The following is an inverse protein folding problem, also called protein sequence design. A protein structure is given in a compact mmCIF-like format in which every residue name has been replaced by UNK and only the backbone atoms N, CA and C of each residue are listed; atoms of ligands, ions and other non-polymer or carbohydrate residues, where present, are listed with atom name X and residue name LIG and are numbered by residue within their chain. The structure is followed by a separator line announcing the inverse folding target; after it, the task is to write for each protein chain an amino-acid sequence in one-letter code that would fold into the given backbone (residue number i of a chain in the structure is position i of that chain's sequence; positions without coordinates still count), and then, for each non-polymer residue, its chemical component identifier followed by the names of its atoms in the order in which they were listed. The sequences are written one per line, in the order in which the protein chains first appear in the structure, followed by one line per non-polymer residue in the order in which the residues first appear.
data_IF_088690259785
#
_entry.id   IF_088690259785
#
_cell.length_a   1.000
_cell.length_b   1.000
_cell.length_c   1.000
_cell.angle_alpha   90.00
_cell.angle_beta   90.00
_cell.angle_gamma   90.00
#
_symmetry.space_group_name_H-M   'P 1'
#
loop_
_entity.id
_entity.type
_entity.pdbx_description
1 polymer ?
#
# COMPACT_ATOMS: atom_id res chain seq x y z
N UNK A 1 12.41 9.26 -25.54
CA UNK A 1 12.07 7.73 -26.27
C UNK A 1 13.43 6.99 -25.53
N UNK A 2 13.11 5.84 -25.03
CA UNK A 2 14.08 4.94 -24.14
C UNK A 2 14.83 4.33 -25.11
N UNK A 3 16.27 4.32 -25.31
CA UNK A 3 16.79 3.62 -26.39
C UNK A 3 16.59 2.10 -26.55
N UNK A 4 16.17 1.51 -27.80
CA UNK A 4 16.66 0.21 -27.95
C UNK A 4 16.78 -0.66 -27.22
N UNK A 5 18.28 -0.54 -27.54
CA UNK A 5 19.86 -1.13 -27.16
C UNK A 5 20.01 -1.49 -25.50
N UNK A 6 18.99 -0.35 -24.65
CA UNK A 6 18.82 -0.36 -23.08
C UNK A 6 17.78 -1.04 -23.01
N UNK A 7 16.60 -1.18 -23.55
CA UNK A 7 15.71 -2.22 -23.31
C UNK A 7 16.16 -3.33 -23.43
N UNK A 8 17.17 -4.07 -24.57
CA UNK A 8 17.39 -5.65 -24.55
C UNK A 8 17.92 -5.62 -22.99
N UNK A 9 18.99 -4.71 -23.49
CA UNK A 9 20.18 -5.04 -21.90
C UNK A 9 19.49 -5.20 -20.91
N UNK A 10 18.32 -4.42 -20.73
CA UNK A 10 17.69 -4.90 -19.32
C UNK A 10 17.12 -5.98 -19.11
N UNK A 11 16.14 -6.19 -20.26
CA UNK A 11 15.66 -7.52 -20.58
C UNK A 11 16.59 -8.82 -20.56
N UNK A 12 17.45 -9.11 -20.72
CA UNK A 12 18.74 -9.97 -20.27
C UNK A 12 19.11 -10.13 -18.78
N UNK A 13 19.28 -8.60 -18.74
CA UNK A 13 19.62 -8.95 -17.33
C UNK A 13 18.75 -9.37 -16.48
N UNK A 14 17.56 -9.03 -16.52
CA UNK A 14 16.62 -9.88 -15.71
C UNK A 14 16.22 -11.14 -16.29
N UNK A 15 16.03 -11.65 -16.60
CA UNK A 15 16.25 -13.11 -17.06
C UNK A 15 17.36 -13.49 -16.90
N UNK A 16 18.27 -13.19 -16.41
CA UNK A 16 19.37 -13.70 -15.82
C UNK A 16 19.41 -13.61 -14.39
N UNK A 17 18.89 -12.48 -13.56
CA UNK A 17 18.61 -12.44 -12.04
C UNK A 17 17.18 -13.91 -11.76
N UNK A 18 16.61 -14.22 -13.13
CA UNK A 18 15.39 -14.91 -12.78
C UNK A 18 16.55 -16.36 -12.40
N UNK A 19 17.02 -16.86 -13.56
CA UNK A 19 18.25 -18.17 -13.14
C UNK A 19 18.46 -17.84 -12.09
N UNK A 20 19.94 -17.06 -11.13
CA UNK A 20 19.97 -16.86 -10.32
C UNK A 20 19.48 -17.41 -9.19
N UNK A 21 17.90 -16.59 -9.18
CA UNK A 21 16.82 -16.97 -8.10
C UNK A 21 16.66 -18.30 -8.45
N UNK A 22 16.49 -19.38 -9.40
CA UNK A 22 15.95 -20.77 -9.26
C UNK A 22 17.18 -21.43 -8.58
N UNK A 23 18.39 -20.95 -9.09
CA UNK A 23 19.97 -21.96 -8.24
C UNK A 23 20.46 -21.26 -6.77
N UNK A 24 18.78 -20.30 -5.89
CA UNK A 24 18.82 -19.96 -4.68
C UNK A 24 20.15 -18.99 -4.64
N UNK A 25 20.55 -18.61 -5.34
CA UNK A 25 21.86 -17.53 -5.38
C UNK A 25 21.43 -16.06 -5.69
N UNK A 26 20.61 -15.69 -4.60
CA UNK A 26 19.79 -14.24 -4.10
C UNK A 26 20.87 -13.06 -4.14
N UNK A 27 22.01 -13.52 -3.94
CA UNK A 27 23.41 -12.24 -3.63
C UNK A 27 23.25 -11.47 -5.49
N UNK A 28 23.66 -12.67 -6.12
CA UNK A 28 23.88 -12.61 -7.51
C UNK A 28 22.58 -12.33 -8.01
N UNK A 29 21.70 -12.53 -7.73
CA UNK A 29 20.19 -11.92 -8.68
C UNK A 29 19.71 -10.22 -8.17
N UNK A 30 20.06 -9.85 -6.83
CA UNK A 30 19.77 -8.66 -6.85
C UNK A 30 20.94 -7.74 -7.15
N UNK A 31 21.95 -8.31 -7.43
CA UNK A 31 23.00 -7.19 -8.25
C UNK A 31 22.72 -7.32 -10.03
N UNK A 32 21.85 -8.09 -10.50
CA UNK A 32 21.46 -8.02 -11.66
C UNK A 32 20.23 -7.12 -11.90
N UNK A 33 19.22 -7.38 -10.90
CA UNK A 33 18.33 -6.00 -10.49
C UNK A 33 18.76 -4.62 -10.28
N UNK A 34 19.65 -4.71 -9.53
CA UNK A 34 20.10 -3.31 -9.73
C UNK A 34 20.79 -2.72 -10.46
N UNK A 35 22.00 -3.46 -11.59
CA UNK A 35 22.11 -2.80 -12.74
C UNK A 35 20.97 -2.75 -13.54
N UNK A 36 19.83 -3.80 -14.06
CA UNK A 36 18.74 -3.15 -14.78
C UNK A 36 18.41 -2.05 -14.47
N UNK A 37 17.83 -1.58 -13.00
CA UNK A 37 17.43 -0.44 -12.41
C UNK A 37 18.15 0.99 -12.88
N UNK A 38 19.54 0.22 -12.71
CA UNK A 38 20.76 1.43 -13.23
C UNK A 38 20.76 1.98 -14.36
N UNK A 39 20.61 0.33 -15.38
CA UNK A 39 20.47 1.30 -16.95
C UNK A 39 19.12 1.78 -17.05
N UNK A 40 18.35 1.55 -16.55
CA UNK A 40 16.86 2.40 -16.81
C UNK A 40 17.10 3.62 -16.18
N UNK A 41 17.66 3.68 -15.14
CA UNK A 41 18.23 5.15 -14.62
C UNK A 41 18.95 6.10 -15.54
N UNK A 42 19.50 5.65 -16.05
CA UNK A 42 20.11 6.20 -17.40
C UNK A 42 19.85 6.27 -18.68
N UNK A 43 18.81 6.07 -18.63
CA UNK A 43 18.02 6.00 -20.21
C UNK A 43 16.86 6.67 -19.96
N UNK A 44 16.33 7.16 -18.41
CA UNK A 44 15.46 8.02 -18.32
C UNK A 44 16.29 9.84 -18.16
N UNK A 45 17.43 9.70 -17.54
CA UNK A 45 18.12 11.07 -17.93
C UNK A 45 17.52 11.82 -19.03
N UNK A 46 16.75 13.24 -18.63
CA UNK A 46 16.40 14.14 -19.54
C UNK A 46 14.99 14.10 -19.78
N UNK A 47 14.34 12.91 -19.34
CA UNK A 47 13.02 12.80 -20.13
C UNK A 47 11.93 12.59 -18.87
N UNK A 48 12.92 12.17 -17.87
CA UNK A 48 11.57 11.73 -16.60
C UNK A 48 12.54 12.47 -15.17
N UNK A 49 11.10 12.95 -14.77
CA UNK A 49 11.56 13.60 -13.24
C UNK A 49 10.90 12.65 -12.52
N UNK A 50 11.33 11.83 -11.34
CA UNK A 50 10.38 10.92 -10.71
C UNK A 50 10.21 11.71 -9.11
N UNK A 51 10.43 12.58 -9.07
CA UNK A 51 10.11 13.69 -7.95
C UNK A 51 9.15 14.28 -7.79
N UNK A 52 8.94 14.74 -9.01
CA UNK A 52 7.71 15.68 -9.64
C UNK A 52 6.04 15.03 -9.48
N UNK A 53 6.02 13.56 -9.73
CA UNK A 53 5.07 12.68 -9.47
C UNK A 53 4.28 12.80 -10.23
N UNK A 54 4.38 13.51 -11.66
CA UNK A 54 3.50 14.06 -13.01
C UNK A 54 4.07 12.76 -13.73
N UNK A 55 4.90 11.61 -14.18
CA UNK A 55 5.39 11.49 -14.94
C UNK A 55 4.54 9.78 -14.94
N UNK A 56 3.93 9.91 -16.00
CA UNK A 56 3.37 8.28 -15.96
C UNK A 56 3.97 7.47 -16.82
N UNK A 57 3.82 5.67 -16.86
CA UNK A 57 4.15 5.39 -17.85
C UNK A 57 3.04 4.12 -17.68
N UNK A 58 2.66 4.11 -19.23
CA UNK A 58 1.60 2.71 -19.61
C UNK A 58 2.52 1.33 -19.68
N UNK A 59 1.49 0.62 -18.92
CA UNK A 59 2.20 -0.96 -18.64
C UNK A 59 1.50 -1.52 -19.79
N UNK A 60 0.69 -0.99 -21.07
CA UNK A 60 0.24 -1.99 -22.09
C UNK A 60 1.38 -1.73 -22.97
N UNK A 61 2.70 -0.60 -23.03
CA UNK A 61 3.52 -1.26 -24.13
C UNK A 61 4.48 -2.49 -23.35
N UNK A 62 5.31 -3.12 -24.32
CA UNK A 62 5.94 -4.24 -24.12
C UNK A 62 7.29 -3.62 -23.39
N UNK A 63 7.36 -2.35 -24.18
CA UNK A 63 9.08 -1.72 -23.71
C UNK A 63 8.93 -1.18 -22.07
N UNK A 64 7.68 -0.81 -21.54
CA UNK A 64 7.70 -0.82 -20.07
C UNK A 64 7.70 -1.75 -19.44
N UNK A 65 7.09 -2.64 -19.82
CA UNK A 65 7.25 -4.29 -18.72
C UNK A 65 7.89 -4.33 -17.77
N UNK A 66 9.13 -4.63 -18.52
CA UNK A 66 10.76 -5.16 -17.73
C UNK A 66 11.29 -4.11 -16.54
N UNK A 67 10.59 -2.84 -16.57
CA UNK A 67 10.95 -1.82 -15.66
C UNK A 67 9.86 -1.99 -14.34
N UNK A 68 8.52 -2.05 -14.94
CA UNK A 68 7.70 -2.45 -13.58
C UNK A 68 8.00 -3.48 -13.03
N UNK A 69 8.35 -4.82 -13.75
CA UNK A 69 8.95 -5.79 -12.97
C UNK A 69 10.34 -5.99 -12.32
N UNK A 70 11.36 -5.23 -13.04
CA UNK A 70 12.34 -4.51 -12.03
C UNK A 70 12.04 -3.64 -10.74
N UNK A 71 11.30 -3.03 -10.43
CA UNK A 71 10.83 -2.07 -9.56
C UNK A 71 10.36 -3.43 -8.07
N UNK A 72 8.91 -4.02 -9.46
CA UNK A 72 8.85 -4.66 -7.66
C UNK A 72 9.70 -5.51 -7.62
N UNK A 73 10.43 -6.52 -8.32
CA UNK A 73 11.59 -7.53 -7.36
C UNK A 73 12.52 -6.79 -6.79
N UNK A 74 12.97 -5.41 -6.82
CA UNK A 74 13.80 -4.35 -5.93
C UNK A 74 12.68 -4.43 -4.58
N UNK A 75 11.12 -4.16 -4.52
CA UNK A 75 10.67 -4.26 -3.20
C UNK A 75 10.62 -5.14 -2.56
N UNK A 76 10.40 -6.63 -3.37
CA UNK A 76 10.88 -7.61 -2.55
C UNK A 76 12.13 -7.90 -2.15
N UNK A 77 13.35 -7.80 -2.89
CA UNK A 77 14.04 -8.00 -2.07
C UNK A 77 14.83 -6.92 -1.07
N UNK A 78 14.43 -5.65 -0.64
CA UNK A 78 14.34 -4.88 0.09
C UNK A 78 13.08 -5.40 1.71
N UNK A 79 12.64 -6.15 1.04
CA UNK A 79 11.39 -6.45 2.64
C UNK A 79 12.16 -7.28 2.80
N UNK A 80 12.77 -8.15 1.93
CA UNK A 80 13.65 -9.16 2.38
C UNK A 80 14.76 -9.06 3.13
N UNK A 81 15.22 -7.92 3.07
CA UNK A 81 16.76 -7.43 3.81
C UNK A 81 16.23 -6.61 4.87
N UNK A 82 14.66 -6.53 5.10
CA UNK A 82 14.55 -5.85 6.03
C UNK A 82 14.42 -4.17 5.97
N UNK A 83 14.40 -3.68 4.91
CA UNK A 83 14.50 -2.37 4.64
C UNK A 83 12.93 -1.90 4.18
N UNK A 84 12.14 -1.59 5.35
CA UNK A 84 10.50 -1.29 4.89
C UNK A 84 10.23 0.11 4.34
N UNK A 85 11.35 1.22 4.84
CA UNK A 85 11.21 2.54 4.87
C UNK A 85 11.29 2.34 2.79
N UNK A 86 12.68 2.20 2.66
CA UNK A 86 12.86 1.69 1.48
C UNK A 86 12.14 1.40 0.26
N UNK A 87 11.56 0.54 0.81
CA UNK A 87 10.81 -0.79 0.23
C UNK A 87 9.49 0.04 -0.35
N UNK A 88 8.78 1.16 0.76
CA UNK A 88 7.48 2.10 0.63
C UNK A 88 8.10 2.67 -0.68
N UNK A 89 8.64 3.27 -0.39
CA UNK A 89 9.20 4.67 -1.54
C UNK A 89 9.45 4.07 -3.36
N UNK A 90 10.01 2.74 -3.22
CA UNK A 90 9.46 1.75 -4.53
C UNK A 90 8.50 1.48 -4.78
N UNK A 91 7.77 1.32 -4.22
CA UNK A 91 6.01 0.96 -3.82
C UNK A 91 5.47 2.10 -4.37
N UNK A 92 5.56 3.24 -3.96
CA UNK A 92 4.84 4.44 -4.11
C UNK A 92 5.50 4.70 -5.54
N UNK A 93 6.47 4.49 -5.96
CA UNK A 93 7.06 5.15 -7.24
C UNK A 93 6.42 4.01 -8.18
N UNK A 94 6.19 3.09 -7.86
CA UNK A 94 5.32 1.79 -8.53
C UNK A 94 3.32 2.02 -9.31
N UNK A 95 3.32 2.33 -8.06
CA UNK A 95 2.17 3.09 -7.91
C UNK A 95 1.85 4.40 -8.83
N UNK A 96 2.80 5.51 -8.54
CA UNK A 96 2.64 6.77 -9.37
C UNK A 96 3.25 6.79 -10.69
N UNK A 97 3.38 5.50 -10.98
CA UNK A 97 3.39 5.43 -12.84
C UNK A 97 2.31 5.19 -13.78
N UNK A 98 1.69 3.89 -12.74
CA UNK A 98 0.57 3.62 -13.38
C UNK A 98 -0.64 3.71 -12.04
N UNK A 99 -1.50 4.77 -11.39
CA UNK A 99 -2.41 4.71 -10.35
C UNK A 99 -3.75 4.19 -10.63
N UNK A 100 -4.15 3.93 -11.59
CA UNK A 100 -5.40 3.24 -12.05
C UNK A 100 -5.89 1.57 -12.21
N UNK A 101 -4.53 1.18 -13.07
CA UNK A 101 -5.01 -0.08 -13.29
C UNK A 101 -3.69 -1.02 -12.04
N UNK A 102 -2.99 -0.90 -11.29
CA UNK A 102 -2.23 -1.31 -10.63
C UNK A 102 -1.82 -2.93 -10.79
N UNK A 103 -1.16 -2.80 -12.41
CA UNK A 103 -0.79 -4.17 -12.83
C UNK A 103 -0.24 -5.11 -12.18
N UNK A 104 0.62 -5.07 -11.27
CA UNK A 104 1.85 -5.39 -10.20
C UNK A 104 1.03 -5.86 -8.89
N UNK A 105 -0.46 -5.14 -8.16
CA UNK A 105 -1.09 -5.21 -7.26
C UNK A 105 -0.22 -4.79 -6.20
N UNK A 106 0.50 -3.61 -6.48
CA UNK A 106 1.36 -2.74 -5.39
C UNK A 106 0.47 -2.24 -3.82
N UNK A 107 -0.47 -2.11 -4.29
CA UNK A 107 -1.56 -1.75 -2.96
C UNK A 107 -1.19 -2.57 -1.84
N UNK A 108 -1.37 -4.22 -2.34
CA UNK A 108 -1.30 -5.02 -1.19
C UNK A 108 0.22 -4.86 -0.46
N UNK A 109 1.49 -4.25 -1.38
CA UNK A 109 2.49 -4.06 -0.64
C UNK A 109 2.44 -2.99 0.08
N UNK A 110 1.82 -1.91 -0.42
CA UNK A 110 1.45 -0.72 0.44
C UNK A 110 0.85 -0.12 1.74
N UNK A 111 -0.44 -1.60 2.11
CA UNK A 111 -0.73 -1.39 3.61
C UNK A 111 0.14 -2.04 4.64
N UNK A 112 0.60 -3.44 3.77
CA UNK A 112 1.76 -3.74 4.97
C UNK A 112 3.06 -2.71 5.13
N UNK A 113 3.56 -2.18 4.52
CA UNK A 113 4.74 -1.31 4.25
C UNK A 113 4.34 0.05 4.92
N UNK A 114 3.38 0.66 4.35
CA UNK A 114 3.15 2.22 5.43
C UNK A 114 2.86 1.79 6.97
N UNK A 115 2.71 0.86 7.48
CA UNK A 115 2.82 0.27 8.90
C UNK A 115 4.10 0.19 9.26
N UNK A 116 4.51 -0.73 8.53
CA UNK A 116 6.57 -1.26 8.69
C UNK A 116 7.24 0.13 8.80
N UNK A 117 6.96 1.13 7.66
CA UNK A 117 8.20 2.29 7.31
C UNK A 117 7.53 3.38 8.47
N UNK A 118 6.49 3.27 9.12
CA UNK A 118 5.94 4.23 10.09
C UNK A 118 5.03 5.38 9.36
N UNK A 119 4.69 5.08 8.39
CA UNK A 119 4.15 6.13 6.97
C UNK A 119 2.43 6.10 7.10
N UNK A 120 1.93 5.93 8.56
CA UNK A 120 0.31 5.59 8.59
C UNK A 120 0.08 6.77 8.14
N UNK A 121 0.05 8.35 8.29
CA UNK A 121 -0.58 9.34 7.64
C UNK A 121 -0.78 9.48 6.43
N UNK A 122 -0.29 8.68 5.62
CA UNK A 122 0.13 8.91 4.08
C UNK A 122 -1.10 7.75 3.76
N UNK A 123 -1.02 6.40 4.42
CA UNK A 123 -2.40 5.75 4.30
C UNK A 123 -3.74 6.12 4.67
N UNK A 124 -3.88 7.00 5.64
CA UNK A 124 -4.59 7.72 5.52
C UNK A 124 -5.20 8.64 4.57
N UNK A 125 -4.69 9.49 4.25
CA UNK A 125 -4.77 10.28 3.56
C UNK A 125 -5.26 9.89 2.06
N UNK A 126 -4.48 8.69 1.66
CA UNK A 126 -5.24 8.13 0.47
C UNK A 126 -6.24 7.47 0.53
N UNK A 127 -6.56 7.11 1.85
CA UNK A 127 -7.79 6.85 2.32
C UNK A 127 -8.73 7.28 2.13
N UNK A 128 -8.74 8.42 2.62
CA UNK A 128 -9.97 9.54 2.75
C UNK A 128 -10.07 10.32 1.14
N UNK A 129 -9.08 10.20 0.41
CA UNK A 129 -9.22 10.78 -1.00
C UNK A 129 -10.09 9.59 -1.74
N UNK A 130 -9.95 7.93 -1.31
CA UNK A 130 -11.13 7.21 -2.29
C UNK A 130 -12.56 6.96 -1.42
N UNK A 131 -12.23 7.23 -0.52
CA UNK A 131 -13.73 7.02 -0.07
C UNK A 131 -14.45 8.47 0.28
N UNK A 132 -13.67 9.87 -0.33
CA UNK A 132 -14.67 11.17 -0.73
C UNK A 132 -15.18 11.00 -1.84
N UNK A 133 -15.26 9.98 -2.46
CA UNK A 133 -15.89 9.92 -4.05
C UNK A 133 -15.33 10.93 -5.14
N UNK A 134 -14.36 11.23 -4.98
CA UNK A 134 -13.70 12.29 -6.20
C UNK A 134 -12.93 11.57 -6.99
N UNK A 135 -12.46 9.98 -6.71
CA UNK A 135 -11.86 8.72 -7.88
C UNK A 135 -13.22 8.52 -8.42
N UNK A 136 -13.65 9.68 -9.89
CA UNK A 136 -14.55 8.85 -10.86
C UNK A 136 -14.08 7.45 -11.16
N UNK A 137 -14.57 6.44 -10.75
CA UNK A 137 -15.31 4.71 -11.21
C UNK A 137 -14.83 5.04 -12.58
N UNK A 138 -13.60 4.93 -12.93
CA UNK A 138 -12.84 4.45 -14.49
C UNK A 138 -12.63 3.19 -14.52
N UNK A 139 -13.33 2.88 -15.38
CA UNK A 139 -13.17 0.88 -15.59
C UNK A 139 -11.85 0.32 -15.40
N UNK A 140 -11.26 -0.28 -14.40
CA UNK A 140 -10.17 -0.79 -14.07
C UNK A 140 -9.68 -0.11 -12.77
N UNK A 141 -9.71 0.87 -12.60
CA UNK A 141 -9.53 1.11 -11.26
C UNK A 141 -9.36 0.39 -10.11
N UNK A 142 -8.58 -0.10 -9.05
CA UNK A 142 -8.52 -0.73 -8.17
C UNK A 142 -9.24 0.13 -6.92
N UNK A 143 -10.05 0.20 -6.05
CA UNK A 143 -10.82 0.64 -4.75
C UNK A 143 -9.70 0.04 -3.75
N UNK A 144 -8.88 0.77 -3.12
CA UNK A 144 -8.52 0.56 -2.17
C UNK A 144 -9.32 -0.38 -0.62
N UNK A 145 -10.45 0.18 -0.66
CA UNK A 145 -11.04 0.42 0.52
C UNK A 145 -11.84 -1.62 0.02
N UNK A 146 -12.18 -2.02 -0.62
CA UNK A 146 -12.57 -3.33 -0.78
C UNK A 146 -11.48 -4.61 -0.65
N UNK A 147 -9.55 -3.86 -0.43
CA UNK A 147 -9.08 -4.65 -0.12
C UNK A 147 -8.70 -4.67 1.74
N UNK A 148 -9.03 -6.24 2.02
CA UNK A 148 -9.52 -6.36 3.45
C UNK A 148 -7.62 -5.79 4.51
N UNK A 149 -6.16 -5.86 3.77
CA UNK A 149 -5.56 -5.65 3.92
C UNK A 149 -5.10 -3.81 4.16
N UNK A 150 -5.98 -3.32 3.81
CA UNK A 150 -5.83 -1.48 3.66
C UNK A 150 -7.00 -1.21 4.95
N UNK A 151 -8.09 -1.78 5.13
CA UNK A 151 -9.47 -1.83 6.28
C UNK A 151 -8.36 -2.13 7.51
N UNK A 152 -7.58 -3.22 7.84
CA UNK A 152 -6.81 -3.40 8.69
C UNK A 152 -5.89 -2.44 8.87
N UNK A 153 -5.40 -1.96 8.18
CA UNK A 153 -4.14 -1.28 8.55
C UNK A 153 -4.29 0.20 8.59
N UNK A 154 -5.50 0.47 8.49
CA UNK A 154 -6.49 1.61 8.59
C UNK A 154 -6.90 1.79 10.09
N UNK A 155 -7.81 0.59 10.47
CA UNK A 155 -8.08 0.04 12.22
C UNK A 155 -6.70 0.25 12.73
N UNK A 156 -5.74 -0.08 12.65
CA UNK A 156 -4.47 -0.44 13.63
C UNK A 156 -3.84 1.02 13.64
N UNK A 157 -3.80 1.91 12.87
CA UNK A 157 -3.62 3.30 12.62
C UNK A 157 -4.39 4.29 13.69
N UNK A 158 -5.56 4.06 13.27
CA UNK A 158 -6.75 4.71 13.94
C UNK A 158 -6.66 4.45 15.70
N UNK A 159 -6.24 3.24 15.75
CA UNK A 159 -6.22 2.54 17.12
C UNK A 159 -4.62 3.54 17.84
N UNK A 160 -3.74 3.34 17.56
CA UNK A 160 -2.56 4.10 17.71
C UNK A 160 -2.55 5.64 17.94
N UNK A 161 -3.39 6.06 17.07
CA UNK A 161 -3.68 7.32 17.26
C UNK A 161 -4.30 7.64 18.05
N UNK A 162 -5.46 7.09 18.64
CA UNK A 162 -6.08 6.90 19.74
C UNK A 162 -5.64 6.67 21.20
N UNK A 163 -4.99 5.77 20.76
CA UNK A 163 -3.66 5.41 22.62
C UNK A 163 -2.92 7.22 22.70
N UNK A 164 -2.47 7.72 21.79
CA UNK A 164 -1.95 8.65 22.27
C UNK A 164 -2.63 10.17 22.27
N UNK A 165 -4.01 10.04 21.56
CA UNK A 165 -4.88 11.34 21.83
C UNK A 165 -5.88 11.44 23.36
N UNK A 166 -5.72 9.66 23.95
CA UNK A 166 -6.93 9.50 24.58
C UNK A 166 -8.42 9.96 24.77
N UNK A 167 -8.52 10.79 23.66
CA UNK A 167 -9.87 10.95 23.33
C UNK A 167 -10.70 9.60 23.14
N UNK A 168 -11.66 9.00 23.78
CA UNK A 168 -12.36 7.92 23.53
C UNK A 168 -13.90 8.59 22.52
N UNK A 169 -14.11 9.63 23.30
CA UNK A 169 -15.50 10.19 22.79
C UNK A 169 -16.02 9.79 21.53
N UNK A 170 -15.18 10.40 20.34
CA UNK A 170 -15.72 9.70 19.35
C UNK A 170 -16.45 8.39 18.68
N UNK A 171 -15.38 7.58 18.91
CA UNK A 171 -15.42 6.32 19.40
C UNK A 171 -16.80 5.55 19.89
N UNK A 172 -17.16 6.43 21.09
CA UNK A 172 -18.14 6.08 21.96
C UNK A 172 -19.67 6.57 20.92
N UNK A 173 -19.35 8.13 20.64
CA UNK A 173 -20.64 8.35 19.70
C UNK A 173 -20.83 7.34 18.27
N UNK A 174 -19.71 6.99 17.61
CA UNK A 174 -19.71 6.38 16.41
C UNK A 174 -20.18 4.71 16.71
N UNK A 175 -20.03 4.21 17.92
CA UNK A 175 -20.18 2.71 18.31
C UNK A 175 -21.12 2.47 18.94
N UNK A 176 -22.13 3.47 19.98
CA UNK A 176 -23.09 3.70 21.08
C UNK A 176 -23.78 1.90 21.88
N UNK A 177 -23.53 0.94 20.45
CA UNK A 177 -23.65 -0.60 20.81
C UNK A 177 -23.06 -1.37 22.11
N UNK A 178 -21.44 -0.53 21.98
CA UNK A 178 -20.34 -1.02 22.60
C UNK A 178 -20.44 -0.41 24.09
N UNK A 179 -21.22 0.74 24.35
CA UNK A 179 -21.43 1.06 25.82
C UNK A 179 -21.77 0.34 27.06
N UNK A 180 -23.05 -0.02 26.77
CA UNK A 180 -23.17 -1.70 27.99
C UNK A 180 -21.82 -2.43 27.98
N UNK A 181 -20.98 -3.19 27.60
CA UNK A 181 -20.43 -3.66 27.35
C UNK A 181 -19.09 -3.45 27.97
N UNK A 182 -19.16 -1.92 27.87
CA UNK A 182 -17.65 -1.17 28.33
C UNK A 182 -18.12 -0.70 29.90
N UNK A 183 -19.11 -0.64 29.87
CA UNK A 183 -19.36 -0.48 31.24
C UNK A 183 -19.38 -1.54 32.58
N UNK A 184 -19.97 -2.85 31.72
CA UNK A 184 -20.12 -3.71 32.95
C UNK A 184 -18.04 -4.43 32.94
N UNK A 185 -17.48 -3.78 32.02
CA UNK A 185 -16.21 -4.25 32.50
C UNK A 185 -15.21 -3.15 32.93
N UNK A 186 -16.10 -2.06 32.59
CA UNK A 186 -15.37 -1.13 33.79
C UNK A 186 -16.32 -1.09 35.17
N UNK A 187 -16.79 -2.03 35.48
CA UNK A 187 -17.86 -1.79 36.98
C UNK A 187 -18.23 -0.34 36.66
N UNK A 188 -19.01 0.16 35.85
CA UNK A 188 -19.79 1.70 36.24
C UNK A 188 -21.25 1.28 36.08
N UNK A 189 -21.67 1.63 37.14
CA UNK A 189 -22.94 1.53 37.31
C UNK A 189 -24.07 2.38 35.90
N UNK A 190 -24.46 2.08 34.46
CA UNK A 190 -25.25 2.14 33.88
C UNK A 190 -26.67 2.63 34.36
N UNK A 191 -27.62 4.02 34.00
CA UNK A 191 -29.29 3.83 34.21
C UNK A 191 -29.66 2.68 33.60
N UNK A 192 -30.92 1.99 33.76
CA UNK A 192 -31.55 1.11 33.13
C UNK A 192 -32.16 2.08 31.49
N UNK A 193 -32.40 3.01 31.77
CA UNK A 193 -32.66 3.80 30.53
C UNK A 193 -31.71 4.07 29.24
N UNK A 194 -30.21 4.16 30.03
CA UNK A 194 -29.28 4.28 28.80
C UNK A 194 -28.76 2.71 28.15
N UNK A 195 -29.45 1.84 28.75
CA UNK A 195 -29.07 0.42 28.91
C UNK A 195 -30.39 -0.44 28.07
N UNK A 196 -31.43 0.52 27.84
CA UNK A 196 -32.77 0.15 27.10
C UNK A 196 -32.63 0.94 25.71
N UNK A 197 -31.95 1.86 25.46
CA UNK A 197 -31.83 2.67 24.48
C UNK A 197 -31.40 2.12 23.23
N UNK A 198 -32.01 2.66 22.12
CA UNK A 198 -32.26 2.00 20.80
C UNK A 198 -30.71 1.07 20.40
N UNK A 199 -30.16 2.37 20.12
CA UNK A 199 -28.58 2.33 19.85
C UNK A 199 -27.68 2.05 20.64
N UNK A 200 -27.92 1.77 22.24
CA UNK A 200 -27.46 0.40 22.48
C UNK A 200 -27.15 -0.77 22.70
N UNK A 201 -28.36 -1.47 21.73
CA UNK A 201 -28.95 -2.67 21.82
C UNK A 201 -27.95 -3.27 21.12
N UNK A 202 -27.15 -4.92 21.31
CA UNK A 202 -26.44 -5.30 20.39
C UNK A 202 -27.41 -6.45 19.36
N UNK A 203 -26.86 -6.60 18.48
CA UNK A 203 -27.86 -7.03 17.16
C UNK A 203 -27.27 -8.67 17.26
N UNK A 204 -27.40 -9.44 18.15
CA UNK A 204 -26.72 -10.80 17.59
C UNK A 204 -27.58 -11.40 16.57
N UNK A 205 -27.61 -10.98 15.33
CA UNK A 205 -28.27 -12.13 14.87
C UNK A 205 -27.17 -12.47 13.38
N UNK A 206 -27.79 -14.02 13.77
CA UNK A 206 -26.79 -14.78 12.81
C UNK A 206 -27.89 -15.02 12.04
N UNK A 207 -27.84 -14.89 11.15
CA UNK A 207 -27.96 -15.05 9.70
C UNK A 207 -27.55 -14.94 8.84
#
# INVERSE_FOLDING_TARGET
MISGTCICVSHTLLQLAEVYRQREEYSSAIDYVSRTLYAYGRAFLGAFSFTSGTNRLDFDRIENRPFFLAIHRQVIDLQRRGCPRTAFEHARLLVSLDPLTDPHGVLLHLDYLSMKAGMGDWLLNVWNVYLGGEAEETEGCTDPSVLPGWGYARALLLREKEKERKDRGEAILAFPSVIPLLADKCDISLPTEVRSHKASRIWTDGR
#
